data_IF_486400964748
#
_entry.id   IF_486400964748
#
_cell.length_a   1.000
_cell.length_b   1.000
_cell.length_c   1.000
_cell.angle_alpha   90.00
_cell.angle_beta   90.00
_cell.angle_gamma   90.00
#
_symmetry.space_group_name_H-M   'P 1'
#
loop_
_entity.id
_entity.type
_entity.pdbx_description
1 polymer ?
#
# COMPACT_ATOMS: atom_id res chain seq x y z
N UNK A 1 0.79 33.96 43.36
CA UNK A 1 -0.14 33.20 42.39
C UNK A 1 0.73 31.95 41.68
N UNK A 2 0.15 30.59 42.04
CA UNK A 2 1.35 29.57 42.06
C UNK A 2 0.93 29.07 40.44
N UNK A 3 1.62 28.64 39.25
CA UNK A 3 1.06 27.78 38.43
C UNK A 3 2.58 27.84 38.13
N UNK A 4 2.53 26.32 38.86
CA UNK A 4 3.58 25.22 38.22
C UNK A 4 3.50 24.87 36.80
N UNK A 5 4.43 24.85 36.11
CA UNK A 5 4.33 24.33 34.90
C UNK A 5 4.41 22.47 35.17
N UNK A 6 3.15 22.45 34.40
CA UNK A 6 3.02 20.35 34.24
C UNK A 6 3.93 20.05 33.48
N UNK A 7 5.19 19.61 34.07
CA UNK A 7 5.98 18.88 32.94
C UNK A 7 5.53 17.26 33.25
N UNK A 8 4.62 17.07 32.20
CA UNK A 8 3.55 16.20 31.96
C UNK A 8 5.41 15.13 31.57
N UNK A 9 5.76 14.19 32.82
CA UNK A 9 6.96 13.37 32.63
C UNK A 9 5.91 11.99 31.79
N UNK A 10 6.79 11.48 31.00
CA UNK A 10 6.48 10.48 30.38
C UNK A 10 6.54 9.85 28.83
N UNK A 11 7.44 9.50 27.85
CA UNK A 11 6.79 9.29 26.45
C UNK A 11 8.36 8.35 26.42
N UNK A 12 8.45 7.18 25.92
CA UNK A 12 9.81 6.59 26.33
C UNK A 12 10.96 6.83 25.51
N UNK A 13 11.81 6.37 26.00
CA UNK A 13 13.74 6.56 25.53
C UNK A 13 13.32 5.83 24.41
N UNK A 14 12.48 5.27 23.37
CA UNK A 14 12.25 4.54 21.70
C UNK A 14 12.49 5.49 21.27
N UNK A 15 13.55 5.36 20.02
CA UNK A 15 14.03 6.15 18.54
C UNK A 15 12.54 6.14 17.94
N UNK A 16 12.65 7.74 17.80
CA UNK A 16 11.31 8.17 17.10
C UNK A 16 11.15 7.33 15.20
N UNK A 17 9.88 7.00 15.37
CA UNK A 17 9.48 6.28 13.74
C UNK A 17 8.76 7.37 13.56
N UNK A 18 8.69 7.33 12.24
CA UNK A 18 7.73 7.98 10.99
C UNK A 18 7.45 7.40 9.78
N UNK A 19 6.13 7.21 9.46
CA UNK A 19 6.22 6.89 8.24
C UNK A 19 6.11 7.81 7.12
N UNK A 20 7.30 7.63 6.22
CA UNK A 20 7.96 8.08 5.50
C UNK A 20 7.76 8.06 4.33
N UNK A 21 6.88 6.65 3.22
CA UNK A 21 6.12 6.58 2.40
C UNK A 21 5.06 5.83 2.01
N UNK A 22 4.54 5.76 1.44
CA UNK A 22 2.96 4.68 1.31
C UNK A 22 3.27 4.08 -0.03
N UNK A 23 2.23 2.78 -0.34
CA UNK A 23 1.83 2.40 -1.47
C UNK A 23 1.24 1.58 -1.31
N UNK A 24 0.27 0.88 -2.51
CA UNK A 24 -0.48 0.42 -2.50
C UNK A 24 -1.48 0.46 -3.68
N UNK A 25 -2.08 -1.19 -3.83
CA UNK A 25 -2.65 -1.70 -4.57
C UNK A 25 -4.18 -1.87 -4.58
N UNK A 26 -5.62 -1.18 -4.85
CA UNK A 26 -6.53 -1.30 -4.08
C UNK A 26 -7.81 -1.53 -4.95
N UNK A 27 -8.76 -2.29 -4.77
CA UNK A 27 -10.01 -1.98 -5.54
C UNK A 27 -10.39 -0.79 -5.65
N UNK A 28 -9.89 0.92 -4.86
CA UNK A 28 -10.44 2.30 -5.13
C UNK A 28 -9.41 2.52 -6.00
N UNK A 29 -8.01 2.26 -6.03
CA UNK A 29 -6.83 3.28 -6.94
C UNK A 29 -5.64 1.91 -7.02
N UNK A 30 -4.76 1.98 -7.95
CA UNK A 30 -3.55 1.57 -8.34
C UNK A 30 -2.47 2.27 -7.74
N UNK A 31 -2.62 3.45 -7.26
CA UNK A 31 -1.80 4.13 -6.60
C UNK A 31 -2.42 4.96 -5.53
N UNK A 32 -1.64 5.94 -4.49
CA UNK A 32 -1.68 6.78 -3.84
C UNK A 32 -3.01 7.47 -3.85
N UNK A 33 -2.75 8.40 -4.87
CA UNK A 33 -3.52 9.61 -5.79
C UNK A 33 -4.97 8.69 -5.84
N UNK A 34 -5.06 7.82 -6.84
CA UNK A 34 -6.20 7.40 -7.69
C UNK A 34 -7.17 6.68 -6.20
N UNK A 35 -6.21 6.21 -5.10
CA UNK A 35 -6.81 5.01 -4.21
C UNK A 35 -7.68 6.74 -3.17
N UNK A 36 -6.94 7.63 -3.10
CA UNK A 36 -7.37 8.81 -1.96
C UNK A 36 -8.74 9.17 -2.78
N UNK A 37 -8.43 10.06 -3.91
CA UNK A 37 -9.78 10.29 -4.70
C UNK A 37 -10.76 8.85 -4.70
N UNK A 38 -10.65 8.01 -4.83
CA UNK A 38 -11.40 6.53 -4.91
C UNK A 38 -12.35 6.28 -3.46
N UNK A 39 -11.54 6.46 -2.25
CA UNK A 39 -11.39 6.71 -0.69
C UNK A 39 -12.95 7.44 -0.09
N UNK A 40 -12.70 8.92 -0.87
CA UNK A 40 -12.90 10.33 -0.56
C UNK A 40 -14.42 10.40 -1.59
N UNK A 41 -14.54 9.51 -2.71
CA UNK A 41 -15.78 9.22 -3.51
C UNK A 41 -17.15 8.45 -2.90
N UNK A 42 -16.20 7.57 -1.88
CA UNK A 42 -17.39 6.51 -1.22
C UNK A 42 -17.89 5.72 -2.34
N UNK A 43 -17.44 5.43 -3.07
CA UNK A 43 -18.00 4.58 -4.30
C UNK A 43 -18.28 2.88 -3.94
N UNK A 44 -18.95 2.13 -3.85
CA UNK A 44 -18.84 0.60 -3.79
C UNK A 44 -17.68 0.50 -5.04
N UNK A 45 -16.65 -0.53 -4.66
CA UNK A 45 -16.37 -1.22 -5.60
C UNK A 45 -16.30 -2.73 -5.51
N UNK A 46 -17.58 -2.92 -5.34
CA UNK A 46 -18.14 -4.40 -5.65
C UNK A 46 -18.60 -4.86 -6.45
N UNK A 47 -17.99 -6.53 -7.51
CA UNK A 47 -18.52 -6.11 -8.91
C UNK A 47 -18.84 -7.41 -8.83
N UNK A 48 -20.08 -7.97 -9.46
CA UNK A 48 -20.14 -9.30 -9.78
C UNK A 48 -19.11 -9.85 -10.72
N UNK A 49 -18.43 -11.24 -10.68
CA UNK A 49 -17.51 -11.51 -11.34
C UNK A 49 -18.17 -13.02 -11.95
N UNK A 50 -18.12 -13.10 -13.54
CA UNK A 50 -18.42 -14.04 -14.01
C UNK A 50 -17.65 -15.33 -13.99
N UNK A 51 -16.27 -15.36 -13.21
CA UNK A 51 -15.82 -16.27 -12.63
C UNK A 51 -16.03 -16.97 -11.35
N UNK A 52 -17.33 -16.06 -10.76
CA UNK A 52 -17.49 -16.71 -9.48
C UNK A 52 -19.01 -17.07 -9.94
N UNK A 53 -19.44 -17.15 -11.04
CA UNK A 53 -20.99 -17.81 -11.56
C UNK A 53 -21.43 -18.84 -10.81
N UNK A 54 -22.67 -18.86 -10.11
CA UNK A 54 -23.27 -19.87 -9.55
C UNK A 54 -22.67 -20.48 -8.18
N UNK A 55 -21.71 -19.79 -7.39
CA UNK A 55 -21.64 -19.87 -6.81
C UNK A 55 -22.10 -19.37 -5.25
N UNK A 56 -22.05 -19.37 -3.92
CA UNK A 56 -23.19 -18.81 -3.05
C UNK A 56 -22.91 -17.30 -2.94
N UNK A 57 -21.25 -16.80 -3.42
CA UNK A 57 -21.36 -15.38 -3.57
C UNK A 57 -20.37 -15.18 -4.85
N UNK A 58 -21.19 -14.29 -5.66
CA UNK A 58 -20.88 -14.33 -6.68
C UNK A 58 -20.03 -12.70 -7.07
N UNK A 59 -19.52 -11.63 -6.27
CA UNK A 59 -19.26 -10.87 -6.20
C UNK A 59 -17.74 -10.88 -5.96
N UNK A 60 -17.51 -9.54 -5.95
CA UNK A 60 -15.59 -9.52 -5.31
C UNK A 60 -14.97 -7.49 -5.40
N UNK A 61 -14.27 -7.43 -4.63
CA UNK A 61 -13.65 -6.45 -4.90
C UNK A 61 -12.26 -6.67 -5.61
N UNK A 62 -12.67 -6.57 -7.13
CA UNK A 62 -10.94 -6.92 -7.39
C UNK A 62 -9.97 -5.69 -7.71
N UNK A 63 -8.59 -5.77 -7.17
CA UNK A 63 -7.89 -4.66 -7.36
C UNK A 63 -7.55 -4.68 -9.26
N UNK A 64 -8.17 -4.67 -10.24
CA UNK A 64 -7.84 -4.80 -11.70
C UNK A 64 -7.63 -3.37 -12.71
N UNK A 65 -7.15 -2.51 -11.99
CA UNK A 65 -7.37 -1.52 -12.35
C UNK A 65 -5.66 -0.84 -12.85
N UNK A 66 -4.99 -2.28 -12.78
CA UNK A 66 -3.29 -2.29 -13.27
C UNK A 66 -3.22 -3.54 -13.64
N UNK A 67 -1.64 -3.45 -14.59
CA UNK A 67 -1.06 -5.05 -15.30
C UNK A 67 -0.29 -4.80 -14.22
N UNK A 68 0.00 -6.05 -13.78
CA UNK A 68 0.71 -6.17 -12.41
C UNK A 68 1.41 -6.95 -13.15
N UNK A 69 1.40 -7.52 -14.44
CA UNK A 69 2.28 -8.47 -15.20
C UNK A 69 3.85 -7.13 -16.04
N UNK A 70 3.29 -6.16 -16.36
CA UNK A 70 3.98 -5.15 -16.80
C UNK A 70 4.27 -4.13 -15.65
N UNK A 71 3.73 -4.27 -14.37
CA UNK A 71 3.90 -3.30 -13.48
C UNK A 71 5.34 -4.01 -12.92
N UNK A 72 4.85 -5.52 -12.79
CA UNK A 72 6.47 -5.86 -11.78
C UNK A 72 7.24 -6.53 -12.78
N UNK A 73 7.59 -6.49 -14.29
CA UNK A 73 8.27 -6.87 -15.16
C UNK A 73 9.25 -7.95 -15.04
N UNK A 74 9.99 -8.20 -15.78
CA UNK A 74 11.48 -8.69 -15.77
C UNK A 74 11.02 -10.17 -16.06
N UNK A 75 11.71 -11.41 -16.36
CA UNK A 75 11.51 -12.52 -17.00
C UNK A 75 11.20 -13.32 -16.06
N UNK A 76 10.77 -13.07 -14.38
CA UNK A 76 10.36 -14.26 -12.83
C UNK A 76 8.96 -13.80 -13.08
N UNK A 77 8.76 -12.68 -13.70
CA UNK A 77 7.19 -12.78 -13.33
C UNK A 77 6.07 -13.88 -13.54
N UNK A 78 6.14 -14.32 -14.67
CA UNK A 78 5.53 -15.40 -14.36
C UNK A 78 5.03 -16.22 -14.28
N UNK A 79 6.40 -16.58 -12.89
CA UNK A 79 6.41 -17.33 -11.63
C UNK A 79 5.76 -16.88 -10.38
N UNK A 80 5.49 -15.56 -10.34
CA UNK A 80 4.85 -15.04 -9.38
C UNK A 80 3.46 -15.41 -9.15
N UNK A 81 2.65 -15.96 -8.00
CA UNK A 81 1.27 -15.63 -7.64
C UNK A 81 0.72 -13.74 -7.13
N UNK A 82 -0.23 -14.20 -7.72
CA UNK A 82 -0.67 -12.38 -7.97
C UNK A 82 -0.82 -11.78 -6.75
N UNK A 83 -0.81 -12.23 -5.63
CA UNK A 83 -0.70 -11.46 -4.37
C UNK A 83 0.77 -10.96 -4.26
N UNK A 84 1.72 -11.84 -4.69
CA UNK A 84 3.21 -11.67 -4.65
C UNK A 84 3.50 -10.32 -5.51
N UNK A 85 2.41 -10.30 -6.95
CA UNK A 85 2.47 -9.09 -7.56
C UNK A 85 1.94 -8.19 -6.85
N UNK A 86 1.45 -8.12 -6.42
CA UNK A 86 0.43 -6.55 -5.32
C UNK A 86 1.56 -5.96 -4.73
N UNK A 87 1.83 -7.40 -3.62
CA UNK A 87 2.88 -6.82 -2.73
C UNK A 87 4.07 -6.23 -3.06
N UNK A 88 4.53 -6.65 -4.31
CA UNK A 88 5.86 -5.95 -4.89
C UNK A 88 5.63 -4.71 -5.41
N UNK A 89 4.66 -4.63 -6.11
CA UNK A 89 4.17 -3.11 -6.52
C UNK A 89 3.72 -2.18 -5.40
N UNK A 90 3.39 -2.69 -4.18
CA UNK A 90 2.55 -1.44 -3.16
C UNK A 90 4.07 -1.16 -2.56
N UNK A 91 5.06 -2.31 -2.66
CA UNK A 91 6.34 -2.06 -1.90
C UNK A 91 7.08 -0.84 -2.61
N UNK A 92 7.58 -1.22 -4.09
CA UNK A 92 8.08 -0.48 -4.78
C UNK A 92 7.27 0.90 -4.91
N UNK A 93 6.45 1.17 -4.77
CA UNK A 93 5.27 2.41 -4.60
C UNK A 93 5.88 3.48 -3.40
N UNK A 94 5.87 2.61 -2.21
CA UNK A 94 6.25 2.87 -0.80
C UNK A 94 7.44 3.68 -0.34
N UNK A 95 8.32 2.66 -1.40
CA UNK A 95 10.51 2.92 -1.01
C UNK A 95 9.94 4.39 -2.17
N UNK A 96 9.49 4.36 -3.28
CA UNK A 96 9.70 5.43 -4.17
C UNK A 96 9.09 7.05 -3.64
N UNK A 97 7.78 6.77 -2.80
CA UNK A 97 7.52 8.00 -1.94
C UNK A 97 7.69 8.52 -0.72
N UNK A 98 9.02 7.40 -0.24
CA UNK A 98 9.95 7.58 0.66
C UNK A 98 10.60 8.58 0.29
N UNK A 99 10.92 8.34 -1.20
CA UNK A 99 12.39 9.53 -1.44
C UNK A 99 13.53 8.44 -1.43
N UNK A 100 13.59 7.09 -0.86
CA UNK A 100 14.81 6.18 -1.13
C UNK A 100 15.40 5.38 -2.20
N UNK A 101 16.59 6.13 -2.50
CA UNK A 101 17.06 4.69 -3.39
C UNK A 101 17.58 3.82 -3.17
N UNK A 102 17.62 2.63 -3.61
CA UNK A 102 18.25 1.38 -3.42
C UNK A 102 19.85 1.31 -3.82
N UNK A 103 20.53 2.49 -4.41
CA UNK A 103 21.58 2.27 -5.07
C UNK A 103 22.59 3.06 -3.94
N UNK A 104 21.98 4.09 -2.65
CA UNK A 104 23.01 4.61 -2.26
C UNK A 104 22.19 4.15 -0.58
N UNK A 105 20.86 3.60 -0.13
CA UNK A 105 20.60 3.50 1.20
C UNK A 105 21.87 2.13 2.12
N UNK A 106 21.84 2.47 3.19
CA UNK A 106 22.67 1.66 3.74
C UNK A 106 21.77 -0.03 3.76
N UNK A 107 21.78 -1.20 2.86
CA UNK A 107 21.41 -2.21 2.76
C UNK A 107 21.66 -3.01 4.06
N UNK A 108 22.45 -2.79 5.01
CA UNK A 108 22.36 -3.70 6.30
C UNK A 108 21.23 -3.01 7.38
N UNK A 109 20.37 -2.49 7.03
CA UNK A 109 19.32 -2.04 7.79
C UNK A 109 17.89 -1.37 6.68
N UNK A 110 18.14 -2.46 6.06
CA UNK A 110 16.61 -2.63 5.22
C UNK A 110 16.50 -4.18 4.90
#
# INVERSE_FOLDING_TARGET
MSQSADQGTGAGSGTAVAVTGVGLVTPAGADEHSFWEGLCAGHSTARRRPELAGLPVDFACAADGIDLDAAVGGRSVWRMARFVKLAVVAARQAVADAGLDPAVWDGGRV
#
